data_IF_909756181275
#
_entry.id   IF_909756181275
#
_cell.length_a   1.000
_cell.length_b   1.000
_cell.length_c   1.000
_cell.angle_alpha   90.00
_cell.angle_beta   90.00
_cell.angle_gamma   90.00
#
_symmetry.space_group_name_H-M   'P 1'
#
loop_
_entity.id
_entity.type
_entity.pdbx_description
1 polymer ?
#
# COMPACT_ATOMS: atom_id res chain seq x y z
N UNK A 1 20.08 -44.33 55.10
CA UNK A 1 19.62 -45.86 54.66
C UNK A 1 20.24 -45.36 53.51
N UNK A 2 21.11 -45.72 52.58
CA UNK A 2 22.54 -46.24 52.08
C UNK A 2 21.95 -46.68 50.91
N UNK A 3 22.83 -46.46 49.65
CA UNK A 3 24.05 -47.43 48.68
C UNK A 3 23.05 -47.97 47.73
N UNK A 4 23.78 -48.25 46.54
CA UNK A 4 25.17 -48.13 46.01
C UNK A 4 24.95 -47.68 44.86
N UNK A 5 26.04 -47.20 44.07
CA UNK A 5 27.25 -47.33 43.08
C UNK A 5 27.57 -48.30 42.39
N UNK A 6 27.99 -48.07 41.19
CA UNK A 6 28.38 -49.04 40.35
C UNK A 6 28.17 -49.13 38.78
N UNK A 7 28.94 -48.75 37.94
CA UNK A 7 30.21 -48.84 37.98
C UNK A 7 30.54 -48.62 36.29
N UNK A 8 32.10 -48.50 36.24
CA UNK A 8 32.30 -47.98 34.95
C UNK A 8 32.78 -49.16 33.95
N UNK A 9 32.92 -48.50 32.54
CA UNK A 9 34.02 -48.84 31.32
C UNK A 9 34.41 -50.36 30.90
N UNK A 10 35.21 -50.22 29.80
CA UNK A 10 35.44 -49.63 29.02
C UNK A 10 35.33 -50.20 27.29
N UNK A 11 36.49 -49.54 26.31
CA UNK A 11 36.68 -49.55 25.02
C UNK A 11 35.81 -50.70 23.61
N UNK A 12 36.07 -50.06 22.99
CA UNK A 12 36.63 -49.98 21.40
C UNK A 12 36.71 -48.92 20.47
N UNK A 13 38.28 -48.52 20.41
CA UNK A 13 38.60 -47.61 19.00
C UNK A 13 39.29 -48.47 17.93
N UNK A 14 39.07 -48.71 16.84
CA UNK A 14 38.23 -47.89 15.84
C UNK A 14 38.56 -48.92 14.40
N UNK A 15 38.16 -48.07 13.12
CA UNK A 15 39.04 -48.10 11.91
C UNK A 15 38.93 -46.97 11.26
N UNK A 16 40.34 -46.04 10.90
CA UNK A 16 40.20 -45.59 9.95
C UNK A 16 39.92 -45.67 8.51
N UNK A 17 39.45 -44.78 7.53
CA UNK A 17 39.48 -44.65 6.10
C UNK A 17 38.16 -44.61 5.22
N UNK A 18 38.54 -42.85 4.71
CA UNK A 18 38.29 -42.89 3.38
C UNK A 18 38.64 -41.07 3.27
N UNK A 19 39.13 -40.49 2.95
CA UNK A 19 38.87 -39.04 2.12
C UNK A 19 37.71 -39.33 1.24
N UNK A 20 36.96 -38.22 1.71
CA UNK A 20 35.78 -37.35 0.45
C UNK A 20 36.00 -35.15 1.17
N UNK A 21 36.67 -35.46 -0.15
CA UNK A 21 37.32 -33.61 -0.42
C UNK A 21 35.50 -33.41 -0.25
N UNK A 22 35.85 -31.99 0.33
CA UNK A 22 34.35 -30.94 0.37
C UNK A 22 34.12 -30.23 -1.09
N UNK A 23 33.12 -30.98 -1.57
CA UNK A 23 32.19 -30.13 -2.69
C UNK A 23 32.19 -28.76 -2.90
N UNK A 24 32.67 -27.97 -3.88
CA UNK A 24 32.32 -26.64 -3.60
C UNK A 24 30.93 -26.31 -4.21
N UNK A 25 30.03 -26.02 -3.07
CA UNK A 25 28.75 -25.38 -3.41
C UNK A 25 28.73 -24.15 -3.71
N UNK A 26 28.82 -24.00 -5.36
CA UNK A 26 28.73 -22.65 -6.15
C UNK A 26 27.34 -22.09 -5.97
N UNK A 27 27.28 -21.40 -4.58
CA UNK A 27 26.27 -20.41 -4.43
C UNK A 27 26.01 -19.45 -5.38
N UNK A 28 25.34 -19.61 -6.87
CA UNK A 28 25.42 -18.43 -7.90
C UNK A 28 24.73 -17.49 -7.22
N UNK A 29 24.75 -16.34 -7.53
CA UNK A 29 24.30 -14.98 -7.36
C UNK A 29 22.63 -14.94 -7.46
N UNK A 30 22.01 -14.93 -6.31
CA UNK A 30 20.76 -14.96 -6.84
C UNK A 30 19.93 -14.10 -7.65
N UNK A 31 20.04 -13.95 -9.15
CA UNK A 31 19.19 -13.62 -10.14
C UNK A 31 17.85 -12.54 -10.19
N UNK A 32 17.74 -12.57 -8.42
CA UNK A 32 16.13 -11.26 -8.16
C UNK A 32 16.42 -10.35 -8.03
N UNK A 33 17.30 -9.96 -7.99
CA UNK A 33 17.84 -8.26 -7.68
C UNK A 33 17.57 -7.41 -8.95
N UNK A 34 18.29 -8.23 -10.56
CA UNK A 34 18.37 -7.41 -11.87
C UNK A 34 16.90 -6.91 -12.58
N UNK A 35 16.32 -8.07 -12.44
CA UNK A 35 14.72 -7.96 -13.31
C UNK A 35 13.59 -6.64 -12.86
N UNK A 36 13.99 -6.22 -11.46
CA UNK A 36 13.34 -5.05 -10.85
C UNK A 36 13.66 -4.02 -11.09
N UNK A 37 14.81 -3.63 -11.15
CA UNK A 37 15.39 -2.00 -11.58
C UNK A 37 15.00 -1.90 -12.88
N UNK A 38 15.13 -3.12 -13.70
CA UNK A 38 15.54 -2.75 -15.27
C UNK A 38 13.71 -2.78 -15.22
N UNK A 39 13.13 -3.34 -14.97
CA UNK A 39 11.05 -2.86 -15.27
C UNK A 39 10.63 -1.69 -14.97
N UNK A 40 11.39 -1.18 -13.31
CA UNK A 40 10.85 0.00 -13.35
C UNK A 40 11.41 1.22 -13.97
N UNK A 41 12.72 0.94 -14.87
CA UNK A 41 13.30 2.34 -15.71
C UNK A 41 12.64 2.37 -17.35
N UNK A 42 11.47 1.01 -17.48
CA UNK A 42 10.07 1.11 -18.29
C UNK A 42 9.11 1.58 -17.87
N UNK A 43 8.81 1.84 -16.96
CA UNK A 43 7.32 2.19 -16.01
C UNK A 43 7.41 3.62 -16.11
N UNK A 44 6.06 4.27 -16.84
CA UNK A 44 5.92 5.50 -16.59
C UNK A 44 5.33 6.13 -15.30
N UNK A 45 5.89 7.62 -15.16
CA UNK A 45 5.63 7.80 -13.69
C UNK A 45 4.92 8.94 -13.95
N UNK A 46 3.77 8.78 -12.88
CA UNK A 46 2.41 9.47 -12.68
C UNK A 46 2.15 10.15 -11.53
N UNK A 47 2.09 11.26 -11.48
CA UNK A 47 1.75 12.37 -10.42
C UNK A 47 0.34 12.00 -10.50
N UNK A 48 -0.38 12.05 -9.32
CA UNK A 48 -1.79 11.96 -8.81
C UNK A 48 -1.75 12.76 -7.60
N UNK A 49 -2.92 13.70 -7.51
CA UNK A 49 -2.99 14.42 -6.20
C UNK A 49 -4.61 14.26 -6.17
N UNK A 50 -4.91 13.72 -5.38
CA UNK A 50 -6.52 13.78 -4.76
C UNK A 50 -6.86 14.14 -3.44
N UNK A 51 -8.73 14.45 -3.30
CA UNK A 51 -8.85 14.66 -2.29
C UNK A 51 -10.31 14.12 -2.11
N UNK A 52 -10.58 14.36 -0.72
CA UNK A 52 -12.43 13.99 -0.67
C UNK A 52 -13.06 14.76 0.34
N UNK A 53 -14.24 15.42 -0.01
CA UNK A 53 -14.99 16.05 0.81
C UNK A 53 -16.62 15.58 1.05
N UNK A 54 -16.71 15.42 2.59
CA UNK A 54 -18.44 15.13 2.64
C UNK A 54 -18.70 16.35 3.26
N UNK A 55 -20.02 16.51 3.18
CA UNK A 55 -21.28 17.37 3.79
C UNK A 55 -22.01 16.90 5.12
N UNK A 56 -21.31 17.11 5.92
CA UNK A 56 -21.83 16.04 7.32
C UNK A 56 -21.25 14.97 7.26
N UNK A 57 -21.09 13.90 7.59
CA UNK A 57 -20.96 12.38 8.10
C UNK A 57 -21.35 11.33 8.82
N UNK A 58 -22.03 10.59 8.15
CA UNK A 58 -22.37 10.75 6.86
C UNK A 58 -23.13 11.66 6.19
N UNK A 59 -23.22 11.76 4.88
CA UNK A 59 -23.97 13.12 4.21
C UNK A 59 -23.28 13.23 2.63
N UNK A 60 -23.95 13.79 1.79
CA UNK A 60 -23.44 14.39 0.53
C UNK A 60 -22.08 14.51 0.56
N UNK A 61 -21.19 13.58 -0.25
CA UNK A 61 -19.73 13.93 -1.06
C UNK A 61 -19.09 13.80 -2.31
N UNK A 62 -17.99 14.15 -1.95
CA UNK A 62 -17.23 14.62 -3.38
C UNK A 62 -16.44 14.05 -3.54
N UNK A 63 -15.54 13.97 -4.39
CA UNK A 63 -14.37 13.68 -4.65
C UNK A 63 -13.49 13.88 -5.85
N UNK A 64 -12.21 14.52 -5.70
CA UNK A 64 -11.61 15.10 -6.84
C UNK A 64 -10.30 14.50 -7.19
N UNK A 65 -9.47 14.23 -8.00
CA UNK A 65 -8.46 14.12 -8.54
C UNK A 65 -7.54 14.54 -9.43
N UNK A 66 -5.98 14.60 -9.88
CA UNK A 66 -5.52 15.02 -11.09
C UNK A 66 -4.66 14.57 -10.97
N UNK A 67 -4.71 13.92 -12.31
CA UNK A 67 -3.23 13.01 -12.85
C UNK A 67 -2.47 13.76 -13.75
N UNK A 68 -0.95 13.84 -13.34
CA UNK A 68 0.17 14.25 -14.71
C UNK A 68 0.76 13.30 -15.04
N UNK A 69 1.27 13.82 -16.23
CA UNK A 69 1.53 12.72 -17.19
C UNK A 69 2.78 13.41 -17.90
N UNK A 70 4.08 14.04 -17.79
CA UNK A 70 4.63 15.13 -18.71
C UNK A 70 3.93 16.07 -18.83
N UNK A 71 3.71 16.77 -19.97
CA UNK A 71 2.44 18.04 -19.90
C UNK A 71 0.92 18.01 -19.93
N UNK A 72 0.72 16.36 -19.89
CA UNK A 72 -0.72 15.77 -19.77
C UNK A 72 -1.13 16.15 -18.34
N UNK A 73 -2.44 17.19 -18.66
CA UNK A 73 -3.09 16.98 -17.25
C UNK A 73 -4.54 16.86 -17.34
N UNK A 74 -5.49 15.79 -16.51
CA UNK A 74 -6.60 15.30 -16.28
C UNK A 74 -6.79 15.31 -14.83
N UNK A 75 -8.26 15.95 -14.90
CA UNK A 75 -9.02 16.27 -13.27
C UNK A 75 -10.10 15.26 -14.13
N UNK A 76 -10.33 14.66 -12.70
CA UNK A 76 -11.52 13.89 -12.70
C UNK A 76 -12.60 14.12 -11.16
N UNK A 77 -13.21 14.15 -11.44
CA UNK A 77 -14.42 14.27 -10.35
C UNK A 77 -16.13 13.46 -10.10
N UNK A 78 -16.23 13.27 -8.68
CA UNK A 78 -17.50 12.83 -8.98
C UNK A 78 -18.04 12.79 -6.72
N UNK A 79 -18.81 11.98 -6.64
CA UNK A 79 -20.02 11.99 -6.03
C UNK A 79 -20.76 11.15 -5.26
N UNK A 80 -21.48 11.33 -4.48
CA UNK A 80 -22.00 10.02 -3.77
C UNK A 80 -23.59 11.33 -2.71
N UNK A 81 -24.47 10.79 -2.89
CA UNK A 81 -25.81 11.14 -1.78
C UNK A 81 -25.33 10.79 -0.79
N UNK A 82 -25.23 9.83 -0.35
CA UNK A 82 -24.82 9.57 1.53
C UNK A 82 -23.63 8.87 1.42
N UNK A 83 -22.56 9.26 2.00
CA UNK A 83 -21.33 8.65 2.26
C UNK A 83 -20.70 9.53 3.36
N UNK A 84 -18.93 9.07 3.86
CA UNK A 84 -18.66 9.18 4.66
C UNK A 84 -16.87 10.16 4.21
N UNK A 85 -16.60 11.56 4.63
CA UNK A 85 -15.11 11.95 4.19
C UNK A 85 -14.00 11.03 3.60
N UNK A 86 -13.88 9.48 4.75
CA UNK A 86 -13.14 8.65 4.52
C UNK A 86 -13.31 7.68 3.15
N UNK A 87 -14.41 7.68 2.77
CA UNK A 87 -15.05 7.00 1.71
C UNK A 87 -14.35 8.01 0.76
N UNK A 88 -14.67 9.07 0.41
CA UNK A 88 -14.60 10.18 -0.74
C UNK A 88 -12.87 10.17 -0.98
N UNK A 89 -12.21 10.27 -0.20
CA UNK A 89 -10.37 10.10 0.01
C UNK A 89 -10.11 9.14 -0.71
N UNK A 90 -10.74 7.63 -0.38
CA UNK A 90 -10.45 6.56 -0.60
C UNK A 90 -10.71 6.43 -2.26
N UNK A 91 -12.18 7.06 -2.70
CA UNK A 91 -12.55 6.93 -3.96
C UNK A 91 -12.39 7.78 -5.01
N UNK A 92 -11.15 8.69 -4.59
CA UNK A 92 -10.14 9.80 -5.55
C UNK A 92 -9.22 8.58 -5.42
N UNK A 93 -8.76 7.81 -4.88
CA UNK A 93 -7.29 7.19 -5.00
C UNK A 93 -7.75 6.03 -6.02
N UNK A 94 -8.80 5.34 -5.69
CA UNK A 94 -9.60 4.57 -6.90
C UNK A 94 -9.82 4.63 -8.21
N UNK A 95 -10.72 5.87 -7.98
CA UNK A 95 -10.87 6.41 -9.39
C UNK A 95 -9.86 7.03 -10.53
N UNK A 96 -8.56 7.54 -9.94
CA UNK A 96 -7.62 7.69 -10.30
C UNK A 96 -6.45 6.92 -10.79
N UNK A 97 -6.11 6.28 -9.85
CA UNK A 97 -5.53 4.65 -10.56
C UNK A 97 -6.19 3.82 -11.25
N UNK A 98 -7.17 3.38 -11.47
CA UNK A 98 -8.14 2.11 -12.38
C UNK A 98 -7.99 3.54 -13.52
N UNK A 99 -7.77 4.26 -13.65
CA UNK A 99 -7.88 5.39 -14.93
C UNK A 99 -6.66 4.49 -15.76
N UNK A 100 -5.33 4.07 -15.09
CA UNK A 100 -4.13 3.75 -15.88
C UNK A 100 -4.09 1.99 -15.75
N UNK A 101 -3.73 2.48 -17.73
CA UNK A 101 -4.03 1.48 -18.21
C UNK A 101 -2.73 0.47 -18.31
N UNK A 102 -1.74 0.93 -17.79
CA UNK A 102 -0.39 -0.15 -17.52
C UNK A 102 -0.08 -0.38 -16.16
N UNK A 103 0.74 -0.98 -15.92
CA UNK A 103 1.63 -0.58 -14.67
C UNK A 103 2.55 0.65 -14.65
N UNK A 104 2.80 1.63 -13.27
CA UNK A 104 3.21 2.45 -13.57
C UNK A 104 3.96 3.24 -12.18
N UNK A 105 4.99 4.06 -11.97
CA UNK A 105 5.14 4.30 -10.89
C UNK A 105 4.35 5.81 -10.27
N UNK A 106 3.77 5.69 -9.66
CA UNK A 106 2.72 6.95 -8.83
C UNK A 106 3.29 7.22 -7.65
N UNK A 107 3.57 8.52 -8.15
CA UNK A 107 3.82 9.59 -6.64
C UNK A 107 2.43 10.14 -6.54
N UNK A 108 1.91 9.66 -5.42
CA UNK A 108 0.62 10.04 -4.70
C UNK A 108 0.53 10.48 -3.39
N UNK A 109 0.06 12.07 -4.11
CA UNK A 109 0.11 13.15 -2.74
C UNK A 109 -1.89 13.41 -2.52
N UNK A 110 -1.55 13.49 -0.83
CA UNK A 110 -2.87 13.45 -0.73
C UNK A 110 -2.66 14.25 1.04
N UNK A 111 -3.62 14.88 1.26
CA UNK A 111 -3.55 15.29 2.59
C UNK A 111 -4.24 14.39 3.62
N UNK A 112 -5.12 13.62 3.27
CA UNK A 112 -5.87 12.31 3.97
C UNK A 112 -4.35 11.50 4.25
N UNK A 113 -4.25 11.62 6.00
CA UNK A 113 -3.79 10.92 6.81
C UNK A 113 -3.88 9.32 6.96
N UNK A 114 -5.61 9.11 6.95
CA UNK A 114 -6.11 7.35 6.73
C UNK A 114 -5.75 7.63 5.59
N UNK A 115 -5.76 7.81 4.55
CA UNK A 115 -5.72 6.83 3.12
C UNK A 115 -3.95 6.96 2.93
N UNK A 116 -3.07 8.06 3.39
CA UNK A 116 -1.33 7.76 3.14
C UNK A 116 -0.90 7.09 4.41
N UNK A 117 -1.33 6.77 5.40
CA UNK A 117 -1.02 6.39 6.89
C UNK A 117 -1.26 4.72 6.41
N UNK A 118 -2.24 4.65 6.01
CA UNK A 118 -3.04 2.86 5.87
C UNK A 118 -2.39 2.17 4.79
N UNK A 119 -1.89 2.80 3.88
CA UNK A 119 -0.88 2.54 2.57
C UNK A 119 0.38 2.55 3.07
N UNK A 120 1.27 3.82 3.72
CA UNK A 120 2.33 3.79 3.97
C UNK A 120 2.91 2.85 4.54
N UNK A 121 2.44 3.09 6.30
CA UNK A 121 2.46 1.94 7.10
C UNK A 121 2.17 0.81 7.21
N UNK A 122 1.69 0.04 5.96
CA UNK A 122 1.03 -1.24 5.84
C UNK A 122 -0.69 -1.60 6.52
N UNK A 123 -1.08 -0.54 6.94
CA UNK A 123 -2.48 -0.78 8.48
C UNK A 123 -3.25 -1.51 7.50
N UNK A 124 -3.80 -1.38 6.33
CA UNK A 124 -5.05 -1.91 5.30
C UNK A 124 -4.19 -3.21 5.03
N UNK A 125 -3.18 -3.67 4.38
CA UNK A 125 -2.11 -4.95 4.33
C UNK A 125 -2.75 -5.96 6.17
N UNK A 126 -2.53 -5.19 7.02
CA UNK A 126 -2.53 -5.71 8.06
C UNK A 126 -4.29 -6.18 7.72
N UNK A 127 -5.06 -5.21 8.16
CA UNK A 127 -6.26 -5.67 8.61
C UNK A 127 -6.86 -6.49 7.60
N UNK A 128 -6.69 -6.30 6.44
CA UNK A 128 -7.14 -7.21 5.59
C UNK A 128 -6.79 -8.74 5.70
N UNK A 129 -5.68 -8.90 6.11
CA UNK A 129 -4.51 -10.36 6.64
C UNK A 129 -5.23 -11.02 7.81
N UNK A 130 -5.97 -9.92 8.60
CA UNK A 130 -7.00 -10.54 9.45
C UNK A 130 -8.23 -10.05 9.83
N UNK A 131 -9.04 -10.04 8.27
CA UNK A 131 -10.26 -10.26 8.25
C UNK A 131 -10.96 -9.21 7.99
N UNK A 132 -10.15 -7.93 8.34
CA UNK A 132 -10.53 -6.75 8.37
C UNK A 132 -10.71 -6.08 9.94
N UNK A 133 -10.18 -6.98 10.74
CA UNK A 133 -9.63 -6.74 12.06
C UNK A 133 -8.69 -5.79 12.49
N UNK A 134 -8.95 -4.20 13.34
CA UNK A 134 -7.62 -3.78 13.47
C UNK A 134 -6.71 -4.38 14.49
N UNK A 135 -5.73 -3.66 15.29
CA UNK A 135 -5.00 -4.16 16.26
C UNK A 135 -5.82 -3.95 17.87
N UNK A 136 -6.63 -3.09 18.08
CA UNK A 136 -7.25 -3.23 18.97
C UNK A 136 -8.97 -3.81 18.59
N UNK A 137 -8.66 -4.65 18.09
CA UNK A 137 -10.14 -6.07 17.93
C UNK A 137 -10.65 -5.11 17.22
N UNK A 138 -11.03 -3.85 17.05
CA UNK A 138 -12.57 -3.50 16.19
C UNK A 138 -12.66 -3.59 14.84
N UNK A 139 -13.83 -3.92 13.82
CA UNK A 139 -13.60 -3.75 12.83
C UNK A 139 -13.02 -2.44 12.25
N UNK A 140 -12.15 -3.06 10.79
CA UNK A 140 -12.14 -1.80 10.25
C UNK A 140 -12.89 -1.23 9.40
N UNK A 141 -12.94 0.35 9.11
CA UNK A 141 -14.00 0.77 8.09
C UNK A 141 -13.61 0.58 6.81
N UNK A 142 -14.71 0.86 5.95
CA UNK A 142 -14.71 0.62 4.33
C UNK A 142 -13.76 -0.45 4.23
N UNK A 143 -13.45 -1.84 4.61
CA UNK A 143 -13.29 -3.23 3.60
C UNK A 143 -13.18 -2.82 2.42
N UNK A 144 -14.28 -2.86 1.98
CA UNK A 144 -15.12 -2.90 0.47
C UNK A 144 -13.94 -1.87 -0.42
N UNK A 145 -13.83 -0.83 -0.03
CA UNK A 145 -12.88 0.25 -0.34
C UNK A 145 -11.11 0.15 -0.30
N UNK A 146 -10.90 -0.14 0.59
CA UNK A 146 -9.33 -0.90 1.09
C UNK A 146 -9.44 -2.24 0.35
N UNK A 147 -10.15 -2.83 0.28
CA UNK A 147 -9.95 -4.25 -1.22
C UNK A 147 -9.33 -3.84 -2.55
N UNK A 148 -10.39 -3.19 -2.86
CA UNK A 148 -10.35 -2.50 -4.19
C UNK A 148 -9.00 -1.74 -3.76
N UNK A 149 -8.58 -0.94 -3.56
CA UNK A 149 -7.54 0.35 -3.30
C UNK A 149 -6.07 -0.87 -3.39
N UNK A 150 -6.14 -1.81 -2.22
CA UNK A 150 -5.03 -2.71 -1.87
C UNK A 150 -4.87 -3.69 -3.57
N UNK A 151 -5.75 -4.33 -4.32
CA UNK A 151 -5.33 -4.88 -5.75
C UNK A 151 -4.60 -3.93 -6.59
N UNK A 152 -5.01 -2.04 -6.67
CA UNK A 152 -4.85 -1.61 -7.83
C UNK A 152 -2.80 -1.28 -7.11
N UNK A 153 -3.10 -1.12 -5.67
CA UNK A 153 -1.09 -1.25 -5.47
C UNK A 153 -0.46 -2.38 -5.52
N UNK A 154 -0.68 -3.37 -5.89
CA UNK A 154 -0.45 -4.71 -6.52
C UNK A 154 0.39 -4.44 -7.76
N UNK A 155 -0.58 -3.66 -9.08
CA UNK A 155 -0.35 -3.16 -10.14
C UNK A 155 0.77 -1.76 -10.73
N UNK A 156 0.45 -1.27 -9.33
CA UNK A 156 1.50 0.26 -9.48
C UNK A 156 2.71 0.45 -8.74
N UNK A 157 3.70 0.77 -8.77
CA UNK A 157 4.59 1.15 -7.79
C UNK A 157 4.15 2.35 -6.90
N UNK A 158 3.36 2.48 -6.02
CA UNK A 158 3.31 3.93 -5.37
C UNK A 158 4.62 4.40 -4.66
N UNK A 159 4.78 5.69 -4.79
CA UNK A 159 5.14 6.36 -3.86
C UNK A 159 4.57 7.78 -2.94
N UNK A 160 4.49 7.41 -2.14
CA UNK A 160 3.34 8.60 -0.97
C UNK A 160 3.73 9.65 -0.08
N UNK A 161 3.31 10.41 -0.76
CA UNK A 161 3.52 11.91 -0.09
C UNK A 161 2.47 12.66 0.87
N UNK A 162 2.42 13.07 1.69
CA UNK A 162 1.85 13.13 2.82
C UNK A 162 1.44 14.95 2.71
N UNK A 163 0.63 15.82 2.27
CA UNK A 163 0.51 17.14 2.16
C UNK A 163 0.02 17.83 3.37
N UNK A 164 0.46 19.08 3.95
CA UNK A 164 -0.95 19.76 4.35
C UNK A 164 -2.30 20.24 4.13
N UNK A 165 -3.67 19.55 4.06
CA UNK A 165 -4.91 20.07 3.77
C UNK A 165 -4.35 21.80 4.29
N UNK A 166 -5.07 22.48 2.70
CA UNK A 166 -5.19 23.95 2.58
C UNK A 166 -4.18 24.81 2.52
N UNK A 167 -2.70 24.46 2.26
CA UNK A 167 -1.59 24.80 2.01
C UNK A 167 -1.26 25.16 0.84
N UNK A 168 0.26 25.87 0.67
CA UNK A 168 0.82 26.60 -0.58
C UNK A 168 0.70 25.47 -2.02
N UNK A 169 -0.44 23.63 -2.08
CA UNK A 169 -0.50 23.35 -3.06
C UNK A 169 -1.14 23.45 -3.66
N UNK A 170 -0.62 24.01 -4.52
CA UNK A 170 -2.19 24.61 -5.77
C UNK A 170 -2.99 23.04 -6.33
N UNK A 171 -2.22 22.11 -6.46
CA UNK A 171 -2.77 21.26 -6.82
C UNK A 171 -4.15 20.07 -6.00
N UNK A 172 -3.41 20.13 -4.69
CA UNK A 172 -4.39 19.27 -3.56
C UNK A 172 -5.45 20.28 -3.16
N UNK A 173 -5.07 21.83 -2.86
CA UNK A 173 -6.50 22.95 -3.54
C UNK A 173 -8.18 22.83 -4.27
N UNK A 174 -7.03 22.15 -5.49
CA UNK A 174 -7.81 22.18 -6.65
C UNK A 174 -8.84 21.19 -6.45
N UNK A 175 -8.38 19.71 -6.23
CA UNK A 175 -9.10 18.50 -5.61
C UNK A 175 -10.03 18.85 -4.66
N UNK A 176 -9.77 19.56 -3.49
CA UNK A 176 -10.94 20.36 -3.11
C UNK A 176 -11.90 20.50 -3.31
N UNK A 177 -11.61 21.73 -4.24
CA UNK A 177 -12.63 22.90 -5.16
C UNK A 177 -13.28 21.30 -5.82
N UNK A 178 -12.91 20.82 -6.70
CA UNK A 178 -13.82 19.14 -7.50
C UNK A 178 -14.11 18.68 -6.17
N UNK A 179 -13.99 18.47 -5.31
CA UNK A 179 -14.32 17.18 -4.46
C UNK A 179 -16.02 17.78 -3.71
N UNK A 180 -15.80 19.55 -2.82
CA UNK A 180 -16.83 20.30 -2.90
C UNK A 180 -17.75 20.39 -3.55
N UNK A 181 -17.32 20.66 -4.91
CA UNK A 181 -18.55 20.91 -6.52
C UNK A 181 -19.16 19.74 -6.51
N UNK A 182 -18.86 18.84 -6.58
CA UNK A 182 -19.30 17.55 -6.96
C UNK A 182 -20.73 17.12 -5.07
N UNK A 183 -19.64 17.30 -4.28
CA UNK A 183 -21.12 17.15 -3.28
C UNK A 183 -21.95 18.16 -2.45
N UNK A 184 -21.70 19.41 -3.53
CA UNK A 184 -23.28 20.32 -3.56
C UNK A 184 -24.21 19.89 -4.37
N UNK A 185 -23.83 18.86 -5.59
CA UNK A 185 -24.90 18.17 -6.43
C UNK A 185 -25.99 17.45 -5.69
N UNK A 186 -25.78 16.50 -4.38
CA UNK A 186 -26.23 16.07 -3.88
C UNK A 186 -26.81 16.78 -2.68
N UNK A 187 -26.86 18.23 -2.29
CA UNK A 187 -27.68 18.94 -1.61
C UNK A 187 -28.96 19.47 -1.92
#
# INVERSE_FOLDING_TARGET
MEKKMGGASPLDKPPCGSRHSPGRRNGGPTRIRSKSILEDFRMKTVTIYTDGACSGNPGPGGWGAILMYGAHKRELSGGEAATTNNRMELTAVIEALSLLKEPCIVDLWSDSKYVIDGLSKGWAKGWKARGWIKSDKKPALNPDLWDRLLALTEVHSLRYHWVKGHAENAYNNRCDELAVAESQKYK
#
